data_IF_478298609090
#
_entry.id   IF_478298609090
#
_cell.length_a   1.000
_cell.length_b   1.000
_cell.length_c   1.000
_cell.angle_alpha   90.00
_cell.angle_beta   90.00
_cell.angle_gamma   90.00
#
_symmetry.space_group_name_H-M   'P 1'
#
loop_
_entity.id
_entity.type
_entity.pdbx_description
1 polymer ?
#
# COMPACT_ATOMS: atom_id res chain seq x y z
N UNK A 1 -45.66 35.47 -32.18
CA UNK A 1 -44.46 35.55 -33.55
C UNK A 1 -43.69 35.04 -33.28
N UNK A 2 -43.53 33.73 -34.56
CA UNK A 2 -42.34 32.69 -34.33
C UNK A 2 -41.33 33.27 -33.97
N UNK A 3 -40.33 33.01 -33.21
CA UNK A 3 -38.90 33.29 -33.27
C UNK A 3 -37.88 32.88 -34.13
N UNK A 4 -37.47 33.65 -34.84
CA UNK A 4 -36.44 33.21 -35.67
C UNK A 4 -35.08 32.66 -35.01
N UNK A 5 -34.92 30.92 -34.94
CA UNK A 5 -33.94 30.83 -34.60
C UNK A 5 -32.95 30.97 -35.18
N UNK A 6 -32.57 31.33 -36.18
CA UNK A 6 -31.40 31.29 -37.29
C UNK A 6 -31.11 32.81 -37.02
N UNK A 7 -31.30 33.67 -36.18
CA UNK A 7 -30.51 34.92 -35.67
C UNK A 7 -29.85 34.75 -35.35
N UNK A 8 -28.56 35.42 -35.18
CA UNK A 8 -27.49 34.95 -34.42
C UNK A 8 -27.83 36.28 -32.97
N UNK A 9 -28.35 37.21 -32.89
CA UNK A 9 -29.01 38.63 -31.98
C UNK A 9 -30.01 37.53 -30.88
N UNK A 10 -30.57 36.63 -32.08
CA UNK A 10 -31.88 36.23 -30.38
C UNK A 10 -30.66 34.53 -29.74
N UNK A 11 -30.00 33.94 -30.33
CA UNK A 11 -28.83 32.81 -29.39
C UNK A 11 -27.84 34.26 -28.59
N UNK A 12 -27.56 35.40 -28.98
CA UNK A 12 -27.00 36.12 -28.17
C UNK A 12 -27.58 36.43 -26.61
N UNK A 13 -29.09 37.13 -26.89
CA UNK A 13 -30.09 37.31 -25.88
C UNK A 13 -30.48 36.36 -25.36
N UNK A 14 -30.23 35.24 -25.75
CA UNK A 14 -30.73 33.91 -24.99
C UNK A 14 -29.88 33.47 -24.38
N UNK A 15 -28.34 33.44 -24.81
CA UNK A 15 -27.14 33.12 -23.85
C UNK A 15 -27.42 34.17 -22.06
N UNK A 16 -27.81 35.18 -22.96
CA UNK A 16 -27.64 36.11 -21.39
C UNK A 16 -28.43 36.11 -20.52
N UNK A 17 -29.27 35.63 -21.09
CA UNK A 17 -30.59 35.16 -20.30
C UNK A 17 -29.74 34.56 -18.23
N UNK A 18 -30.41 34.83 -17.64
CA UNK A 18 -30.06 34.86 -16.10
C UNK A 18 -30.14 32.98 -15.76
N UNK A 19 -31.25 32.89 -16.62
CA UNK A 19 -31.34 31.25 -16.33
C UNK A 19 -30.47 30.04 -17.02
N UNK A 20 -30.35 31.13 -17.96
CA UNK A 20 -29.34 30.17 -19.27
C UNK A 20 -27.93 30.45 -19.16
N UNK A 21 -27.18 31.22 -18.23
CA UNK A 21 -26.26 31.00 -17.64
C UNK A 21 -26.23 30.44 -16.56
N UNK A 22 -26.88 30.25 -15.78
CA UNK A 22 -26.98 29.26 -14.54
C UNK A 22 -26.61 27.47 -15.16
N UNK A 23 -27.36 27.68 -15.94
CA UNK A 23 -26.99 26.23 -16.69
C UNK A 23 -26.55 26.05 -17.43
N UNK A 24 -25.39 26.83 -17.71
CA UNK A 24 -23.96 26.75 -18.57
C UNK A 24 -23.11 26.40 -17.70
N UNK A 25 -23.16 27.36 -16.02
CA UNK A 25 -22.11 27.74 -15.45
C UNK A 25 -22.11 26.23 -14.79
N UNK A 26 -23.57 25.21 -14.69
CA UNK A 26 -23.63 24.54 -13.84
C UNK A 26 -23.14 23.40 -14.61
N UNK A 27 -22.96 23.31 -16.04
CA UNK A 27 -22.55 22.61 -17.25
C UNK A 27 -20.94 22.40 -17.02
N UNK A 28 -20.40 23.67 -17.09
CA UNK A 28 -19.39 24.05 -16.77
C UNK A 28 -18.30 22.98 -15.61
N UNK A 29 -18.91 23.48 -14.74
CA UNK A 29 -18.28 22.93 -13.77
C UNK A 29 -18.21 21.59 -13.59
N UNK A 30 -19.71 20.82 -14.02
CA UNK A 30 -19.72 19.25 -14.20
C UNK A 30 -18.78 18.65 -15.24
N UNK A 31 -18.72 19.86 -16.47
CA UNK A 31 -17.72 19.30 -17.43
C UNK A 31 -16.15 19.36 -16.38
N UNK A 32 -15.46 20.22 -15.78
CA UNK A 32 -14.72 20.76 -14.92
C UNK A 32 -14.42 19.12 -13.89
N UNK A 33 -15.49 19.35 -13.42
CA UNK A 33 -15.37 18.06 -12.18
C UNK A 33 -15.12 16.41 -12.65
N UNK A 34 -15.43 16.00 -14.31
CA UNK A 34 -15.55 14.84 -14.81
C UNK A 34 -14.21 15.03 -15.81
N UNK A 35 -13.52 16.35 -16.15
CA UNK A 35 -12.05 16.20 -16.53
C UNK A 35 -10.85 15.84 -15.41
N UNK A 36 -11.66 16.42 -13.82
CA UNK A 36 -10.37 16.27 -13.05
C UNK A 36 -10.55 14.84 -12.31
N UNK A 37 -11.96 14.59 -12.72
CA UNK A 37 -11.98 12.78 -11.94
C UNK A 37 -10.73 11.86 -13.21
N UNK A 38 -11.60 12.13 -14.21
CA UNK A 38 -10.69 11.27 -15.50
C UNK A 38 -9.22 11.60 -15.06
N UNK A 39 -8.74 12.67 -15.04
CA UNK A 39 -7.42 13.00 -15.07
C UNK A 39 -6.63 12.62 -13.60
N UNK A 40 -7.40 11.84 -12.53
CA UNK A 40 -7.14 11.12 -11.55
C UNK A 40 -6.90 9.88 -11.74
N UNK A 41 -7.46 8.97 -12.40
CA UNK A 41 -8.37 8.20 -13.32
C UNK A 41 -6.81 7.92 -13.75
N UNK A 42 -6.32 8.41 -14.50
CA UNK A 42 -5.26 8.34 -15.35
C UNK A 42 -3.96 8.29 -14.77
N UNK A 43 -3.62 9.24 -13.57
CA UNK A 43 -2.62 9.00 -12.82
C UNK A 43 -2.73 7.77 -11.74
N UNK A 44 -3.43 7.81 -11.66
CA UNK A 44 -3.69 6.30 -10.74
C UNK A 44 -3.26 5.35 -11.53
N UNK A 45 -3.81 4.90 -12.66
CA UNK A 45 -3.29 4.20 -13.72
C UNK A 45 -1.65 3.93 -13.92
N UNK A 46 -1.01 5.24 -14.43
CA UNK A 46 0.35 5.84 -14.50
C UNK A 46 0.63 5.09 -12.75
N UNK A 47 0.51 5.14 -12.01
CA UNK A 47 1.48 5.19 -10.78
C UNK A 47 1.09 3.55 -10.37
N UNK A 48 0.42 2.82 -10.99
CA UNK A 48 0.14 1.58 -10.62
C UNK A 48 1.18 0.90 -12.11
N UNK A 49 1.29 1.11 -13.25
CA UNK A 49 1.88 0.66 -14.36
C UNK A 49 3.61 0.91 -13.60
N UNK A 50 3.98 1.94 -13.51
CA UNK A 50 5.27 2.35 -12.10
C UNK A 50 5.82 1.38 -11.61
N UNK A 51 4.83 0.69 -10.73
CA UNK A 51 4.91 -0.38 -9.63
C UNK A 51 5.70 -1.22 -9.88
N UNK A 52 4.87 -1.62 -11.15
CA UNK A 52 5.20 -2.77 -11.22
C UNK A 52 6.51 -3.11 -12.78
N UNK A 53 6.59 -1.83 -13.11
CA UNK A 53 8.13 -1.51 -13.99
C UNK A 53 9.21 -1.73 -12.52
N UNK A 54 9.30 -0.97 -11.78
CA UNK A 54 9.94 -1.06 -10.78
C UNK A 54 10.20 -2.51 -10.01
N UNK A 55 9.48 -3.16 -9.59
CA UNK A 55 9.19 -4.47 -9.26
C UNK A 55 9.79 -5.36 -10.13
N UNK A 56 8.96 -5.32 -11.76
CA UNK A 56 10.09 -6.88 -12.56
C UNK A 56 11.71 -6.46 -12.49
N UNK A 57 11.66 -5.01 -12.44
CA UNK A 57 13.56 -4.87 -12.58
C UNK A 57 13.94 -4.85 -11.00
N UNK A 58 13.23 -4.86 -9.82
CA UNK A 58 14.03 -5.35 -8.60
C UNK A 58 13.95 -6.97 -8.52
N UNK A 59 13.15 -7.73 -9.37
CA UNK A 59 13.19 -9.34 -9.20
C UNK A 59 14.35 -9.74 -9.65
N UNK A 60 14.92 -9.19 -10.56
CA UNK A 60 16.02 -9.12 -11.05
C UNK A 60 17.61 -8.98 -10.72
N UNK A 61 17.41 -7.74 -9.32
CA UNK A 61 18.18 -7.51 -8.58
C UNK A 61 18.60 -8.46 -7.73
N UNK A 62 20.05 -8.31 -7.01
CA UNK A 62 20.33 -9.43 -6.01
C UNK A 62 19.86 -9.65 -4.84
N UNK A 63 19.35 -10.58 -4.00
CA UNK A 63 18.80 -10.75 -2.61
C UNK A 63 18.38 -9.79 -1.85
N UNK A 64 19.83 -9.51 -1.82
CA UNK A 64 20.56 -8.11 -0.33
C UNK A 64 19.98 -6.71 -0.80
N UNK A 65 19.33 -6.61 -2.56
CA UNK A 65 18.61 -5.52 -2.88
C UNK A 65 17.37 -5.34 -2.45
N UNK A 66 16.71 -6.54 -2.66
CA UNK A 66 15.51 -6.87 -3.05
C UNK A 66 14.79 -6.16 -0.95
N UNK A 67 15.75 -7.24 -0.22
CA UNK A 67 15.66 -7.32 1.07
C UNK A 67 15.80 -5.78 1.85
N UNK A 68 16.75 -4.83 1.61
CA UNK A 68 16.61 -3.32 1.68
C UNK A 68 15.07 -3.13 1.37
N UNK A 69 14.66 -2.99 0.29
CA UNK A 69 13.77 -2.23 -0.27
C UNK A 69 12.56 -2.54 -0.06
N UNK A 70 12.37 -4.01 -0.24
CA UNK A 70 11.12 -4.81 0.02
C UNK A 70 9.95 -3.76 1.55
N UNK A 71 10.30 -3.62 2.59
CA UNK A 71 9.42 -3.15 3.93
C UNK A 71 9.54 -1.34 3.70
N UNK A 72 10.07 -1.06 2.68
CA UNK A 72 9.91 0.42 2.46
C UNK A 72 8.92 0.35 1.08
N UNK A 73 8.83 -0.45 0.26
CA UNK A 73 8.37 -0.30 -1.04
C UNK A 73 6.55 0.20 -0.91
N UNK A 74 6.09 -0.28 0.08
CA UNK A 74 4.64 0.59 0.37
C UNK A 74 4.62 1.50 0.51
N UNK A 75 6.03 2.86 0.85
CA UNK A 75 5.82 3.89 1.05
C UNK A 75 6.03 4.76 0.07
N UNK A 76 5.05 5.43 -0.60
CA UNK A 76 5.30 6.66 -1.45
C UNK A 76 6.30 7.21 -1.92
N UNK A 77 6.88 7.59 -0.83
CA UNK A 77 8.51 8.27 -0.80
C UNK A 77 9.60 7.39 -1.52
N UNK A 78 9.17 6.25 -1.51
CA UNK A 78 10.30 4.84 -1.55
C UNK A 78 9.68 4.20 -3.33
N UNK A 79 8.64 4.77 -3.82
CA UNK A 79 8.33 4.43 -4.79
C UNK A 79 8.83 5.63 -5.71
N UNK A 80 8.16 6.76 -5.57
CA UNK A 80 8.90 7.93 -5.93
C UNK A 80 10.63 7.98 -6.50
N UNK A 81 11.22 7.49 -5.08
CA UNK A 81 12.49 7.78 -5.44
C UNK A 81 12.87 6.70 -6.32
N UNK A 82 12.28 5.88 -5.95
CA UNK A 82 13.18 4.34 -7.52
C UNK A 82 12.71 4.55 -8.64
N UNK A 83 11.28 4.94 -8.73
CA UNK A 83 11.22 5.09 -10.38
C UNK A 83 12.17 6.55 -11.06
N UNK A 84 12.78 7.42 -9.79
CA UNK A 84 13.35 8.09 -10.64
C UNK A 84 14.99 7.41 -10.56
N UNK A 85 15.08 6.34 -9.74
CA UNK A 85 16.57 5.92 -10.52
C UNK A 85 15.92 4.95 -11.33
N UNK A 86 15.21 4.40 -11.50
CA UNK A 86 14.91 3.89 -12.56
C UNK A 86 14.97 4.06 -13.84
N UNK A 87 14.49 5.90 -14.13
CA UNK A 87 14.35 6.65 -15.33
C UNK A 87 15.95 7.64 -15.52
N UNK A 88 16.77 7.51 -14.18
CA UNK A 88 18.20 7.88 -14.61
C UNK A 88 19.23 6.68 -14.58
N UNK A 89 18.98 4.78 -14.67
CA UNK A 89 19.54 3.98 -14.87
C UNK A 89 19.28 3.97 -16.58
N UNK A 90 17.69 4.12 -16.76
CA UNK A 90 17.57 3.75 -18.27
C UNK A 90 18.13 5.07 -19.17
N UNK A 91 18.30 6.02 -18.73
CA UNK A 91 18.91 7.51 -19.45
C UNK A 91 20.62 6.99 -19.77
N UNK A 92 21.22 6.39 -18.08
CA UNK A 92 22.78 6.31 -18.47
C UNK A 92 22.71 5.23 -19.21
N UNK A 93 22.01 4.21 -19.49
CA UNK A 93 22.26 2.57 -20.48
C UNK A 93 22.72 1.93 -19.27
N UNK A 94 22.55 1.91 -18.10
CA UNK A 94 22.88 0.77 -17.04
C UNK A 94 21.60 0.45 -16.32
N UNK A 95 22.07 -0.87 -15.61
CA UNK A 95 21.15 -1.99 -15.21
C UNK A 95 20.57 -1.66 -13.81
N UNK A 96 19.09 -1.35 -13.86
CA UNK A 96 18.61 -0.68 -12.21
C UNK A 96 19.35 -1.33 -11.20
N UNK A 97 19.59 -2.96 -11.25
CA UNK A 97 20.17 -3.54 -9.83
C UNK A 97 21.31 -2.49 -9.81
N UNK A 98 22.67 -2.05 -10.98
CA UNK A 98 24.23 -1.53 -10.60
C UNK A 98 23.98 0.00 -10.21
N UNK A 99 22.71 0.42 -10.35
CA UNK A 99 22.59 1.99 -10.22
C UNK A 99 22.22 1.71 -8.93
N UNK A 100 21.14 1.32 -7.93
CA UNK A 100 21.15 0.71 -6.33
C UNK A 100 21.91 0.47 -5.81
N UNK A 101 23.28 0.13 -6.51
CA UNK A 101 24.32 -0.14 -5.58
C UNK A 101 25.68 0.83 -5.68
N UNK A 102 25.09 2.05 -6.37
CA UNK A 102 25.83 2.99 -6.51
C UNK A 102 26.08 4.24 -4.96
N UNK A 103 27.01 3.89 -4.18
CA UNK A 103 27.08 4.67 -3.13
C UNK A 103 26.14 5.94 -2.62
N UNK A 104 25.82 6.54 -3.54
CA UNK A 104 24.68 8.26 -3.47
C UNK A 104 23.36 7.33 -3.63
N UNK A 105 22.74 6.16 -4.44
CA UNK A 105 21.38 5.87 -4.08
C UNK A 105 21.82 4.89 -3.48
N UNK A 106 22.58 4.03 -2.95
CA UNK A 106 22.17 3.14 -1.29
C UNK A 106 22.25 4.02 -0.01
N UNK A 107 22.94 5.18 -0.02
CA UNK A 107 23.10 5.97 1.26
C UNK A 107 21.50 6.67 1.14
N UNK A 108 21.16 6.82 0.01
CA UNK A 108 19.76 7.87 -0.31
C UNK A 108 18.38 6.59 0.27
N UNK A 109 18.61 5.23 -0.05
CA UNK A 109 18.39 4.27 0.18
C UNK A 109 17.63 3.94 2.28
N UNK A 110 18.88 4.44 2.44
CA UNK A 110 19.28 3.71 3.67
C UNK A 110 18.77 5.10 4.62
N UNK A 111 19.15 6.63 4.23
CA UNK A 111 18.01 7.03 5.04
C UNK A 111 16.43 7.56 4.69
N UNK A 112 16.23 6.93 3.83
CA UNK A 112 14.43 6.94 3.45
C UNK A 112 14.32 5.87 4.68
N UNK A 113 14.98 4.74 5.00
CA UNK A 113 14.93 3.50 6.08
C UNK A 113 14.57 4.43 7.38
N UNK A 114 15.68 5.12 7.47
CA UNK A 114 16.01 5.83 8.86
C UNK A 114 14.43 6.72 8.97
N UNK A 115 14.27 7.30 8.31
CA UNK A 115 13.16 8.03 7.83
C UNK A 115 11.69 7.88 8.25
N UNK A 116 11.88 6.40 7.95
CA UNK A 116 10.43 5.69 7.83
C UNK A 116 10.14 5.06 9.62
N UNK A 117 11.67 4.58 9.95
CA UNK A 117 11.77 3.99 10.98
C UNK A 117 11.44 4.97 12.34
N UNK A 118 12.30 5.89 12.47
CA UNK A 118 12.03 7.04 13.71
C UNK A 118 11.07 7.49 13.88
N UNK A 119 9.32 6.91 13.50
CA UNK A 119 7.95 7.05 14.09
C UNK A 119 7.56 8.29 14.36
N UNK A 120 6.29 8.56 15.01
CA UNK A 120 5.33 8.94 14.58
C UNK A 120 5.27 10.96 14.67
N UNK A 121 6.95 11.33 15.59
CA UNK A 121 6.48 12.80 15.28
C UNK A 121 8.01 13.44 14.35
N UNK A 122 9.00 12.38 13.48
CA UNK A 122 9.55 12.59 12.93
C UNK A 122 9.40 13.21 11.55
N UNK A 123 8.04 13.00 10.68
CA UNK A 123 7.29 13.33 9.90
C UNK A 123 5.74 13.37 10.33
N UNK A 124 4.43 15.03 11.35
CA UNK A 124 3.70 14.60 10.64
C UNK A 124 2.85 15.01 9.39
N UNK A 125 3.66 14.19 8.06
CA UNK A 125 3.53 14.49 7.11
C UNK A 125 3.47 13.58 5.93
N UNK A 126 3.37 12.30 5.97
CA UNK A 126 3.22 11.78 5.09
C UNK A 126 1.99 10.57 5.01
N UNK A 127 0.82 11.26 4.69
CA UNK A 127 -0.13 10.54 4.00
C UNK A 127 0.17 9.87 2.85
N UNK A 128 0.83 8.65 3.07
CA UNK A 128 0.48 7.69 1.88
C UNK A 128 1.20 6.03 2.05
N UNK A 129 0.67 5.22 2.88
CA UNK A 129 0.81 4.13 2.75
C UNK A 129 -0.43 4.35 1.44
N UNK A 130 0.06 4.17 -0.02
CA UNK A 130 -0.82 3.54 -1.18
C UNK A 130 -1.31 2.44 -0.97
N UNK A 131 -2.73 1.93 -1.05
CA UNK A 131 -3.08 0.79 -1.00
C UNK A 131 -2.14 0.23 -2.22
N UNK A 132 -0.95 -0.46 -2.14
CA UNK A 132 -0.19 -1.38 -2.91
C UNK A 132 -0.80 -3.00 -2.48
N UNK A 133 -1.37 -3.49 -3.95
CA UNK A 133 -1.96 -4.69 -4.49
C UNK A 133 -1.56 -5.70 -3.69
N UNK A 134 -2.26 -6.34 -2.17
CA UNK A 134 -1.15 -6.98 -1.44
C UNK A 134 -0.44 -8.45 -2.57
N UNK A 135 -1.09 -8.81 -3.39
CA UNK A 135 -0.69 -9.73 -4.31
C UNK A 135 0.41 -9.11 -4.72
N UNK A 136 1.06 -7.85 -4.90
CA UNK A 136 2.55 -7.15 -5.21
C UNK A 136 3.64 -7.16 -4.46
N UNK A 137 3.11 -6.82 -3.13
CA UNK A 137 3.92 -7.20 -2.10
C UNK A 137 4.07 -8.95 -1.64
N UNK A 138 3.02 -9.40 -1.84
CA UNK A 138 3.13 -11.11 -1.37
C UNK A 138 4.22 -11.67 -2.30
N UNK A 139 4.29 -11.29 -3.54
CA UNK A 139 5.20 -11.84 -4.97
C UNK A 139 6.86 -11.15 -4.57
N UNK A 140 6.98 -10.12 -3.85
CA UNK A 140 8.52 -9.66 -4.08
C UNK A 140 8.88 -10.24 -2.40
N UNK A 141 7.60 -10.24 -1.55
CA UNK A 141 8.32 -10.88 -0.03
C UNK A 141 8.85 -12.60 -0.31
N UNK A 142 7.76 -13.14 -0.62
CA UNK A 142 7.69 -14.65 -1.13
C UNK A 142 9.49 -15.00 -1.63
N UNK A 143 9.72 -14.28 -2.98
CA UNK A 143 11.12 -14.60 -3.56
C UNK A 143 12.32 -13.51 -3.23
N UNK A 144 12.54 -12.97 -1.72
CA UNK A 144 13.06 -12.41 -1.21
C UNK A 144 13.60 -13.73 -0.35
N UNK A 145 12.82 -14.23 0.88
CA UNK A 145 12.39 -15.50 1.67
C UNK A 145 13.17 -17.06 1.28
N UNK A 146 13.03 -17.26 0.18
CA UNK A 146 13.40 -18.22 -0.87
C UNK A 146 14.72 -19.00 -0.60
N UNK A 147 15.28 -19.10 0.89
CA UNK A 147 16.70 -19.53 1.14
C UNK A 147 16.85 -21.08 2.11
N UNK A 148 16.30 -22.24 1.35
CA UNK A 148 16.08 -23.56 2.22
C UNK A 148 17.73 -23.45 2.79
N UNK A 149 18.17 -22.98 4.56
CA UNK A 149 19.24 -23.01 5.23
C UNK A 149 19.74 -22.09 5.97
N UNK A 150 19.25 -21.18 6.02
CA UNK A 150 19.49 -19.80 6.90
C UNK A 150 19.27 -20.61 8.33
N UNK A 151 20.51 -20.58 9.21
CA UNK A 151 20.51 -20.76 10.21
C UNK A 151 19.20 -19.67 11.24
N UNK A 152 19.09 -20.35 12.39
CA UNK A 152 18.75 -20.47 13.51
C UNK A 152 18.97 -19.28 14.43
N UNK A 153 18.45 -18.18 14.65
CA UNK A 153 18.86 -17.04 15.07
C UNK A 153 19.47 -15.84 14.93
N UNK A 154 19.23 -14.88 13.83
CA UNK A 154 19.71 -13.28 13.69
C UNK A 154 18.72 -12.54 12.78
N UNK A 155 17.15 -13.04 12.93
CA UNK A 155 16.39 -11.63 12.20
C UNK A 155 15.19 -11.73 13.25
N UNK A 156 15.00 -10.41 13.66
CA UNK A 156 13.45 -10.40 14.43
C UNK A 156 12.24 -10.46 13.56
N UNK A 157 12.30 -10.52 12.30
CA UNK A 157 11.37 -10.76 11.88
C UNK A 157 11.10 -11.71 10.88
N UNK A 158 11.65 -12.88 10.85
CA UNK A 158 11.00 -13.98 10.35
C UNK A 158 10.30 -14.68 10.85
N UNK A 159 9.17 -15.01 10.32
CA UNK A 159 7.74 -15.47 10.76
C UNK A 159 7.97 -17.06 10.67
N UNK A 160 7.48 -17.57 11.95
CA UNK A 160 7.48 -18.98 12.03
C UNK A 160 6.71 -19.36 11.27
N UNK A 161 7.43 -20.51 10.29
CA UNK A 161 6.15 -21.61 8.92
C UNK A 161 5.72 -22.28 10.09
N UNK A 162 4.31 -22.37 9.65
CA UNK A 162 4.15 -23.71 11.16
C UNK A 162 3.43 -24.86 9.42
N UNK A 163 3.16 -25.96 10.43
CA UNK A 163 2.13 -27.01 9.50
C UNK A 163 0.89 -26.65 9.83
N UNK A 164 0.26 -27.50 9.14
CA UNK A 164 -1.11 -27.50 9.41
C UNK A 164 -1.71 -27.69 10.53
N UNK A 165 -1.61 -28.54 11.43
CA UNK A 165 -1.69 -28.41 12.97
C UNK A 165 -1.32 -27.74 13.49
N UNK A 166 -0.17 -26.71 13.66
CA UNK A 166 0.14 -25.84 14.31
C UNK A 166 -0.03 -24.81 14.09
N UNK A 167 -0.44 -24.41 12.51
CA UNK A 167 -1.35 -23.27 12.59
C UNK A 167 -2.48 -23.08 12.86
N UNK A 168 -3.63 -24.42 13.11
CA UNK A 168 -4.61 -24.45 13.42
C UNK A 168 -4.89 -24.05 14.74
N UNK A 169 -4.05 -24.13 15.36
CA UNK A 169 -3.57 -23.88 16.98
C UNK A 169 -3.64 -22.53 16.93
N UNK A 170 -2.57 -22.14 16.27
CA UNK A 170 -2.60 -20.22 16.39
C UNK A 170 -3.89 -19.77 16.05
N UNK A 171 -4.03 -20.22 15.04
CA UNK A 171 -6.06 -19.46 14.45
C UNK A 171 -6.81 -19.96 15.51
N UNK A 172 -6.81 -20.69 16.33
CA UNK A 172 -7.76 -21.00 17.01
C UNK A 172 -7.66 -19.97 18.78
N UNK A 173 -6.52 -20.26 19.42
CA UNK A 173 -6.19 -18.99 20.03
C UNK A 173 -6.40 -17.47 19.48
N UNK A 174 -5.50 -17.22 18.21
CA UNK A 174 -6.37 -15.87 17.53
C UNK A 174 -7.91 -15.61 17.79
N UNK A 175 -8.53 -16.52 17.51
CA UNK A 175 -10.10 -16.57 17.70
C UNK A 175 -11.06 -16.80 18.97
N UNK A 176 -9.66 -17.04 19.82
CA UNK A 176 -10.31 -16.88 21.27
C UNK A 176 -9.77 -15.86 21.62
N UNK A 177 -8.91 -15.07 21.62
CA UNK A 177 -8.08 -13.76 22.09
C UNK A 177 -9.35 -12.55 21.67
N UNK A 178 -9.95 -12.68 20.22
CA UNK A 178 -10.39 -11.79 19.74
C UNK A 178 -11.98 -11.86 20.28
N UNK A 179 -12.42 -13.14 21.03
CA UNK A 179 -13.99 -13.26 21.36
C UNK A 179 -13.35 -12.76 23.15
N UNK A 180 -12.60 -12.87 23.31
CA UNK A 180 -12.69 -12.78 24.66
C UNK A 180 -12.64 -10.97 24.46
N UNK A 181 -11.61 -10.09 23.75
CA UNK A 181 -11.70 -8.98 23.22
C UNK A 181 -12.82 -7.95 22.95
N UNK A 182 -13.40 -8.93 22.61
CA UNK A 182 -15.15 -8.14 22.54
C UNK A 182 -15.88 -8.05 23.32
N UNK A 183 -16.21 -9.40 24.33
CA UNK A 183 -16.25 -9.41 25.63
C UNK A 183 -16.70 -8.74 26.81
N UNK A 184 -15.15 -8.50 26.99
CA UNK A 184 -14.23 -7.00 27.76
C UNK A 184 -14.65 -5.57 26.95
N UNK A 185 -15.10 -5.96 25.83
CA UNK A 185 -14.86 -4.23 24.86
C UNK A 185 -16.90 -3.99 25.36
N UNK A 186 -17.70 -5.08 25.11
CA UNK A 186 -18.87 -5.40 25.56
C UNK A 186 -19.58 -4.62 27.21
N UNK A 187 -18.87 -5.49 28.06
CA UNK A 187 -18.59 -5.23 29.56
C UNK A 187 -18.12 -3.57 29.95
N UNK A 188 -17.82 -2.79 28.88
CA UNK A 188 -17.06 -1.75 29.11
C UNK A 188 -15.82 -1.53 30.09
N UNK A 189 -15.31 -2.49 30.01
CA UNK A 189 -13.74 -2.99 30.22
C UNK A 189 -12.80 -2.47 29.18
N UNK A 190 -12.89 -1.06 28.45
CA UNK A 190 -11.83 -0.95 27.86
C UNK A 190 -10.32 -1.41 27.52
N UNK A 191 -10.20 -1.47 28.84
CA UNK A 191 -8.17 -1.81 29.37
C UNK A 191 -7.91 -3.49 28.65
N UNK A 192 -9.10 -4.02 29.55
CA UNK A 192 -9.23 -5.30 29.49
C UNK A 192 -9.15 -6.06 27.45
N UNK A 193 -10.11 -4.93 27.20
CA UNK A 193 -9.84 -5.66 25.64
C UNK A 193 -8.22 -5.01 24.79
N UNK A 194 -8.64 -3.65 24.70
CA UNK A 194 -7.40 -3.35 24.48
C UNK A 194 -5.93 -4.16 24.46
N UNK A 195 -5.68 -4.71 25.89
CA UNK A 195 -4.37 -5.73 25.85
C UNK A 195 -4.90 -7.41 25.23
N UNK A 196 -6.04 -7.65 25.44
CA UNK A 196 -6.70 -8.88 24.42
C UNK A 196 -6.02 -8.52 22.82
N UNK A 197 -6.67 -7.41 22.20
CA UNK A 197 -6.41 -6.81 21.05
C UNK A 197 -4.39 -6.72 20.59
N UNK A 198 -4.06 -7.09 21.75
CA UNK A 198 -2.55 -6.43 21.27
C UNK A 198 -1.80 -7.40 21.56
N UNK A 199 -2.37 -8.66 22.24
CA UNK A 199 -1.91 -9.86 22.28
C UNK A 199 -2.00 -10.74 21.18
N UNK A 200 -3.31 -10.24 20.94
CA UNK A 200 -3.71 -11.35 18.92
C UNK A 200 -2.62 -10.50 18.29
N UNK A 201 -2.33 -9.37 18.17
CA UNK A 201 -1.33 -8.51 17.18
C UNK A 201 -0.12 -9.26 17.00
N UNK A 202 0.55 -9.34 18.60
CA UNK A 202 1.92 -9.50 19.14
C UNK A 202 2.21 -10.81 18.58
N UNK A 203 1.01 -11.72 18.88
CA UNK A 203 1.48 -13.61 18.70
C UNK A 203 1.08 -13.57 16.85
N UNK A 204 0.12 -13.01 16.53
CA UNK A 204 -0.60 -13.86 14.72
C UNK A 204 0.78 -13.16 13.72
N UNK A 205 1.50 -11.88 14.00
CA UNK A 205 2.27 -10.94 13.35
C UNK A 205 3.47 -12.37 13.16
N UNK A 206 3.91 -12.79 13.56
CA UNK A 206 4.58 -13.74 14.08
C UNK A 206 5.05 -15.20 13.60
N UNK A 207 4.10 -15.48 12.89
CA UNK A 207 3.78 -16.56 12.35
C UNK A 207 3.58 -16.96 10.66
N UNK A 208 3.36 -18.14 10.13
CA UNK A 208 2.89 -18.15 8.59
C UNK A 208 2.50 -19.75 8.55
N UNK A 209 1.20 -19.65 7.74
CA UNK A 209 1.30 -21.67 7.34
C UNK A 209 2.09 -21.83 6.44
N UNK A 210 2.49 -23.18 6.19
CA UNK A 210 3.26 -23.41 4.55
C UNK A 210 2.46 -22.91 3.58
N UNK A 211 3.23 -22.76 2.56
CA UNK A 211 2.96 -22.09 1.26
C UNK A 211 1.80 -22.52 0.55
N UNK A 212 1.71 -23.48 0.42
CA UNK A 212 0.25 -24.52 -0.19
C UNK A 212 -0.79 -24.18 0.62
N UNK A 213 -1.04 -23.77 2.22
CA UNK A 213 -1.72 -23.42 3.01
C UNK A 213 -2.44 -22.38 2.50
N UNK A 214 -3.18 -22.08 1.46
CA UNK A 214 -3.40 -20.84 1.01
C UNK A 214 -4.66 -20.12 1.99
N UNK A 215 -5.78 -21.21 2.12
CA UNK A 215 -6.44 -20.84 2.95
C UNK A 215 -6.41 -20.33 4.28
N UNK A 216 -5.47 -21.47 5.45
CA UNK A 216 -5.17 -20.98 6.48
C UNK A 216 -3.79 -19.78 6.41
N UNK A 217 -3.13 -19.26 5.61
CA UNK A 217 -2.73 -18.02 5.36
C UNK A 217 -3.75 -16.84 5.16
N UNK A 218 -4.77 -17.09 4.31
CA UNK A 218 -5.85 -15.92 4.34
C UNK A 218 -6.48 -15.62 5.42
N UNK A 219 -6.98 -16.69 6.65
CA UNK A 219 -7.58 -16.59 7.67
C UNK A 219 -6.46 -15.69 8.50
N UNK A 220 -5.29 -16.29 8.96
CA UNK A 220 -4.49 -15.71 10.07
C UNK A 220 -4.19 -14.21 9.45
N UNK A 221 -4.43 -13.72 8.45
CA UNK A 221 -4.33 -12.03 7.81
C UNK A 221 -5.29 -12.07 7.85
N UNK A 222 -6.60 -12.19 8.17
CA UNK A 222 -7.77 -11.66 8.31
C UNK A 222 -7.99 -11.19 9.68
N UNK A 223 -7.65 -12.36 10.56
CA UNK A 223 -7.66 -12.54 12.35
C UNK A 223 -6.66 -11.45 12.88
N UNK A 224 -5.36 -11.33 12.14
CA UNK A 224 -4.44 -10.67 12.22
C UNK A 224 -5.02 -8.47 12.29
N UNK A 225 -6.23 -8.43 11.26
CA UNK A 225 -6.36 -7.53 10.70
C UNK A 225 -7.45 -7.11 11.95
N UNK A 226 -8.56 -8.15 12.19
CA UNK A 226 -9.14 -7.67 13.17
C UNK A 226 -9.00 -7.45 14.53
N UNK A 227 -7.70 -8.40 14.62
CA UNK A 227 -7.06 -7.24 16.20
C UNK A 227 -6.62 -6.26 16.26
N UNK A 228 -5.88 -6.11 14.87
CA UNK A 228 -5.60 -4.57 14.64
C UNK A 228 -6.33 -3.61 14.81
N UNK A 229 -7.43 -3.25 14.17
CA UNK A 229 -8.70 -2.82 13.72
C UNK A 229 -9.29 -2.22 15.19
N UNK A 230 -9.42 -3.38 15.98
CA UNK A 230 -10.24 -2.97 17.12
C UNK A 230 -9.51 -2.81 18.76
N UNK A 231 -7.71 -2.54 18.06
CA UNK A 231 -7.23 -1.67 18.97
C UNK A 231 -7.08 -0.26 19.08
#
# INVERSE_FOLDING_TARGET
MAKDVRNPEFWNKFLMRPEVEAVMRKKLKYESYAEAAQKTKLDKAERKQRRYDIMNELMQCATNVKHLISPMFRYKITQQYLWKVLCEARQEGMLFCDKLRTPQVYHRLQSIKAEITAGPYGVAGWQAEEEVEEDLMDKFVVEADCIPGGIDGEAPDRKQVLDKREIQGVLDFGQQIKSEGNEAFVNENWEGALTRYCQGDEMLKNFAAEPHLSKENKELKTMHRACLNNK
#
